data_IF_179493395379
#
_entry.id   IF_179493395379
#
_cell.length_a   1.000
_cell.length_b   1.000
_cell.length_c   1.000
_cell.angle_alpha   90.00
_cell.angle_beta   90.00
_cell.angle_gamma   90.00
#
_symmetry.space_group_name_H-M   'P 1'
#
loop_
_entity.id
_entity.type
_entity.pdbx_description
1 polymer ?
#
# COMPACT_ATOMS: atom_id res chain seq x y z
N UNK A 1 7.01 -14.21 -5.57
CA UNK A 1 7.63 -12.67 -5.82
C UNK A 1 7.06 -11.93 -5.42
N UNK A 2 8.04 -10.72 -5.62
CA UNK A 2 7.72 -9.69 -4.73
C UNK A 2 7.22 -8.46 -5.65
N UNK A 3 6.84 -7.69 -5.22
CA UNK A 3 5.90 -6.12 -6.59
C UNK A 3 7.09 -5.18 -6.15
N UNK A 4 7.57 -4.93 -6.82
CA UNK A 4 8.20 -3.61 -7.47
C UNK A 4 7.76 -2.39 -7.87
N UNK A 5 8.12 -1.27 -7.26
CA UNK A 5 7.79 0.29 -7.93
C UNK A 5 7.81 -0.09 -9.45
N UNK A 6 6.81 0.59 -10.61
CA UNK A 6 7.38 0.60 -11.66
C UNK A 6 5.28 0.69 -12.54
N UNK A 7 5.56 1.27 -13.29
CA UNK A 7 4.37 1.85 -14.53
C UNK A 7 3.76 0.38 -14.98
N UNK A 8 2.51 0.26 -15.46
CA UNK A 8 1.95 -0.59 -15.65
C UNK A 8 1.03 -1.24 -14.83
N UNK A 9 0.46 -2.81 -14.84
CA UNK A 9 -0.80 -3.88 -14.33
C UNK A 9 0.32 -4.70 -13.35
N UNK A 10 -0.05 -5.16 -12.36
CA UNK A 10 0.54 -5.84 -10.87
C UNK A 10 1.64 -6.99 -11.70
N UNK A 11 0.87 -7.93 -13.18
CA UNK A 11 1.64 -8.90 -13.32
C UNK A 11 3.12 -7.99 -14.06
N UNK A 12 3.38 -6.99 -14.47
CA UNK A 12 4.54 -6.70 -14.73
C UNK A 12 5.20 -6.10 -13.99
N UNK A 13 4.65 -5.94 -12.44
CA UNK A 13 5.64 -5.33 -10.97
C UNK A 13 5.83 -6.41 -10.54
N UNK A 14 5.83 -7.83 -10.85
CA UNK A 14 6.37 -8.88 -10.32
C UNK A 14 7.72 -9.24 -10.58
N UNK A 15 8.71 -9.29 -9.74
CA UNK A 15 10.10 -9.83 -9.51
C UNK A 15 10.22 -11.07 -8.58
N UNK A 16 10.94 -12.00 -8.93
CA UNK A 16 11.54 -12.82 -8.23
C UNK A 16 12.07 -12.29 -7.00
N UNK A 17 11.97 -12.79 -5.60
CA UNK A 17 12.83 -11.94 -4.71
C UNK A 17 14.19 -11.75 -4.65
N UNK A 18 14.82 -13.16 -5.07
CA UNK A 18 15.96 -12.94 -5.03
C UNK A 18 16.96 -12.00 -6.62
N UNK A 19 16.38 -11.41 -7.04
CA UNK A 19 16.31 -10.51 -7.92
C UNK A 19 15.68 -9.21 -7.72
N UNK A 20 14.94 -8.61 -6.46
CA UNK A 20 14.70 -7.47 -6.19
C UNK A 20 15.41 -6.67 -4.70
N UNK A 21 16.04 -5.93 -5.22
CA UNK A 21 16.29 -5.06 -3.25
C UNK A 21 15.31 -4.86 -2.94
N UNK A 22 15.39 -4.13 -1.89
CA UNK A 22 14.59 -3.29 -0.70
C UNK A 22 14.00 -2.57 -1.15
N UNK A 23 14.90 -1.41 -1.59
CA UNK A 23 14.49 -0.48 -2.25
C UNK A 23 13.88 -0.49 -3.21
N UNK A 24 13.87 -1.08 -3.93
CA UNK A 24 12.64 -1.66 -5.24
C UNK A 24 11.28 -2.22 -5.12
N UNK A 25 11.07 -2.08 -3.67
CA UNK A 25 9.68 -2.80 -3.27
C UNK A 25 8.57 -1.81 -3.59
N UNK A 26 7.55 -2.10 -3.61
CA UNK A 26 5.98 -0.77 -3.41
C UNK A 26 5.66 -0.95 -2.28
N UNK A 27 5.94 -0.40 -1.60
CA UNK A 27 5.59 -0.35 -0.11
C UNK A 27 4.00 0.20 0.16
N UNK A 28 3.98 0.89 -1.03
CA UNK A 28 2.21 1.32 -1.21
C UNK A 28 1.51 0.46 -1.24
N UNK A 29 1.56 -0.55 -2.34
CA UNK A 29 1.26 -1.76 -2.83
C UNK A 29 0.96 -2.72 -1.77
N UNK A 30 2.14 -3.15 -0.77
CA UNK A 30 1.90 -3.75 0.50
C UNK A 30 1.06 -3.64 1.63
N UNK A 31 1.01 -2.38 1.78
CA UNK A 31 0.38 -1.55 2.85
C UNK A 31 -1.32 -1.62 2.43
N UNK A 32 -1.74 -1.09 1.22
CA UNK A 32 -2.99 -1.04 0.89
C UNK A 32 -3.54 -2.25 0.78
N UNK A 33 -2.95 -3.17 0.09
CA UNK A 33 -3.33 -4.66 -0.35
C UNK A 33 -3.33 -5.41 0.09
N UNK A 34 -2.29 -5.57 1.57
CA UNK A 34 -2.00 -6.73 2.40
C UNK A 34 -1.78 -6.56 3.89
N UNK A 35 -1.25 -5.32 4.26
CA UNK A 35 -1.39 -4.50 5.85
C UNK A 35 -2.62 -3.72 6.24
N UNK A 36 -3.57 -3.09 5.38
CA UNK A 36 -4.96 -2.88 5.41
C UNK A 36 -5.88 -3.72 6.03
N UNK A 37 -5.80 -4.04 4.78
CA UNK A 37 -6.74 -5.19 4.87
C UNK A 37 -6.73 -6.60 5.77
N UNK A 38 -5.40 -7.01 5.95
CA UNK A 38 -5.21 -7.85 7.19
C UNK A 38 -5.45 -7.20 8.75
N UNK A 39 -5.68 -5.95 8.92
CA UNK A 39 -5.42 -5.59 10.07
C UNK A 39 -7.41 -5.39 10.38
N UNK A 40 -7.73 -4.88 9.25
CA UNK A 40 -9.61 -4.26 9.35
C UNK A 40 -10.27 -5.79 9.36
N UNK A 41 -9.66 -7.20 8.64
CA UNK A 41 -10.46 -8.13 9.43
C UNK A 41 -10.50 -8.14 10.48
N UNK A 42 -9.72 -7.96 11.65
CA UNK A 42 -9.83 -7.70 13.02
C UNK A 42 -10.29 -6.69 13.79
N UNK A 43 -10.30 -5.48 13.28
CA UNK A 43 -10.63 -4.14 13.42
C UNK A 43 -11.70 -3.61 13.28
N UNK A 44 -12.56 -4.40 12.26
CA UNK A 44 -13.89 -3.76 11.29
C UNK A 44 -14.75 -3.97 13.08
N UNK A 45 -14.69 -5.41 13.27
CA UNK A 45 -15.03 -5.53 14.50
C UNK A 45 -15.95 -5.07 15.66
N UNK A 46 -14.52 -3.77 15.79
CA UNK A 46 -14.77 -2.53 16.96
C UNK A 46 -14.55 -1.35 16.26
N UNK A 47 -15.54 -1.06 14.97
CA UNK A 47 -16.12 -0.05 13.84
C UNK A 47 -15.13 0.86 13.65
N UNK A 48 -13.71 0.00 13.37
CA UNK A 48 -12.46 1.11 12.79
C UNK A 48 -12.68 0.67 10.96
N UNK A 49 -12.85 1.68 10.60
CA UNK A 49 -12.54 1.68 8.57
C UNK A 49 -11.00 1.87 8.35
N UNK A 50 -11.24 1.67 6.75
CA UNK A 50 -9.89 1.67 6.02
C UNK A 50 -9.14 3.19 6.32
N UNK A 51 -9.89 3.92 6.29
CA UNK A 51 -10.19 5.52 6.53
C UNK A 51 -9.16 6.11 7.54
N UNK A 52 -9.06 5.08 9.11
CA UNK A 52 -9.02 5.20 10.24
C UNK A 52 -7.61 4.60 10.34
N UNK A 53 -7.02 4.00 9.36
CA UNK A 53 -5.64 3.17 9.56
C UNK A 53 -4.93 4.48 8.72
N UNK A 54 -5.61 4.88 7.57
CA UNK A 54 -4.51 6.23 6.79
C UNK A 54 -4.01 7.13 7.83
N UNK A 55 -2.53 7.77 7.64
CA UNK A 55 -2.15 8.90 8.15
C UNK A 55 -3.22 9.77 7.76
N UNK A 56 -3.68 10.81 8.65
CA UNK A 56 -4.32 11.98 8.46
C UNK A 56 -3.76 12.98 7.25
N UNK A 57 -4.82 13.00 6.13
CA UNK A 57 -4.50 13.67 5.28
C UNK A 57 -4.38 15.24 5.65
N UNK A 58 -3.32 15.84 5.01
CA UNK A 58 -2.69 17.24 5.59
C UNK A 58 -2.82 18.22 4.51
N UNK A 59 -3.26 19.30 4.77
CA UNK A 59 -3.45 20.15 3.84
C UNK A 59 -3.03 20.48 2.70
N UNK A 60 -1.66 20.47 2.63
CA UNK A 60 -0.71 20.11 1.52
C UNK A 60 -0.97 18.81 0.38
N UNK A 61 -1.62 17.83 1.11
CA UNK A 61 -1.82 16.54 0.37
C UNK A 61 -3.57 17.36 -0.78
N UNK A 62 -4.16 18.41 -0.19
CA UNK A 62 -4.98 18.70 -1.00
C UNK A 62 -4.46 19.89 -1.65
N UNK A 63 -3.24 20.67 -1.57
CA UNK A 63 -2.75 21.52 -2.59
C UNK A 63 -2.32 20.76 -3.64
N UNK A 64 -1.40 19.60 -3.10
CA UNK A 64 -1.00 19.04 -4.62
C UNK A 64 -2.23 18.47 -5.40
N UNK A 65 -3.12 17.92 -5.02
CA UNK A 65 -4.11 17.92 -6.18
C UNK A 65 -5.04 18.68 -6.92
N UNK A 66 -5.10 19.92 -6.81
CA UNK A 66 -5.75 20.91 -7.98
C UNK A 66 -4.12 21.94 -8.74
#
# INVERSE_FOLDING_TARGET
YVIVEGPGRLYKKAKPHILASYEELDIEYYVSNQVVPAALRVLSMFGVTADDLNPPKTLFDFLKKG
#
